data_IF_649271816395
#
_entry.id   IF_649271816395
#
_cell.length_a   1.000
_cell.length_b   1.000
_cell.length_c   1.000
_cell.angle_alpha   90.00
_cell.angle_beta   90.00
_cell.angle_gamma   90.00
#
_symmetry.space_group_name_H-M   'P 1'
#
loop_
_entity.id
_entity.type
_entity.pdbx_description
1 polymer ?
#
# COMPACT_ATOMS: atom_id res chain seq x y z
N UNK A 1 -39.77 8.37 -1.95
CA UNK A 1 -38.92 8.16 -0.54
C UNK A 1 -38.39 6.97 -0.71
N UNK A 2 -38.69 6.30 -1.34
CA UNK A 2 -38.11 4.61 -1.20
C UNK A 2 -36.90 4.23 -1.82
N UNK A 3 -36.42 4.83 -2.69
CA UNK A 3 -34.77 4.48 -3.16
C UNK A 3 -33.50 5.54 -2.52
N UNK A 4 -33.75 5.91 -1.78
CA UNK A 4 -32.76 6.65 -1.04
C UNK A 4 -32.11 6.19 0.16
N UNK A 5 -31.38 5.61 0.84
CA UNK A 5 -30.53 4.98 2.11
C UNK A 5 -30.71 5.55 3.50
N UNK A 6 -31.30 4.48 4.37
CA UNK A 6 -31.28 5.04 5.53
C UNK A 6 -30.77 6.39 6.18
N UNK A 7 -29.48 6.29 5.62
CA UNK A 7 -28.68 7.44 6.70
C UNK A 7 -29.03 8.68 5.23
N UNK A 8 -29.36 8.50 3.94
CA UNK A 8 -29.33 9.48 3.67
C UNK A 8 -30.71 10.64 3.69
N UNK A 9 -31.64 9.74 4.27
CA UNK A 9 -33.08 10.31 5.07
C UNK A 9 -32.83 10.93 6.03
N UNK A 10 -32.15 10.78 6.96
CA UNK A 10 -31.82 11.62 7.93
C UNK A 10 -31.78 12.94 8.19
N UNK A 11 -31.20 13.21 6.95
CA UNK A 11 -30.52 14.70 6.56
C UNK A 11 -31.65 15.35 5.75
N UNK A 12 -31.83 14.93 4.96
CA UNK A 12 -33.48 15.27 4.29
C UNK A 12 -34.33 15.87 5.09
N UNK A 13 -34.98 15.39 6.25
CA UNK A 13 -35.54 15.87 7.04
C UNK A 13 -35.66 17.45 7.41
N UNK A 14 -34.15 17.88 7.59
CA UNK A 14 -34.03 19.16 7.80
C UNK A 14 -33.67 20.09 6.54
N UNK A 15 -34.01 19.54 5.28
CA UNK A 15 -34.23 20.74 4.37
C UNK A 15 -36.09 21.38 4.80
N UNK A 16 -36.10 22.77 4.22
CA UNK A 16 -37.48 23.05 4.81
C UNK A 16 -37.68 22.19 2.93
N UNK A 17 -39.19 22.10 3.25
CA UNK A 17 -40.40 21.37 1.90
C UNK A 17 -40.31 22.72 1.25
N UNK A 18 -40.24 22.66 0.17
CA UNK A 18 -41.10 23.53 -0.50
C UNK A 18 -42.84 24.01 -0.54
N UNK A 19 -42.97 25.24 -0.50
CA UNK A 19 -44.67 25.41 -0.59
C UNK A 19 -45.59 25.46 -1.90
N UNK A 20 -46.27 24.29 -1.20
CA UNK A 20 -46.97 23.95 -2.65
C UNK A 20 -47.84 23.15 -2.16
N UNK A 21 -49.24 23.16 -2.61
CA UNK A 21 -50.69 22.21 -1.73
C UNK A 21 -50.29 20.74 -2.51
N UNK A 22 -50.21 20.44 -3.80
CA UNK A 22 -50.28 19.32 -4.34
C UNK A 22 -49.63 19.69 -5.78
N UNK A 23 -48.67 18.54 -5.96
CA UNK A 23 -47.61 18.03 -6.70
C UNK A 23 -47.74 16.75 -7.80
N UNK A 24 -48.41 16.61 -8.69
CA UNK A 24 -48.58 15.16 -8.52
C UNK A 24 -47.61 15.34 -10.21
N UNK A 25 -47.01 13.35 -10.82
CA UNK A 25 -46.21 13.27 -12.15
C UNK A 25 -45.18 14.02 -12.09
N UNK A 26 -44.29 13.92 -11.33
CA UNK A 26 -43.06 14.66 -11.02
C UNK A 26 -42.22 13.71 -11.30
N UNK A 27 -41.03 13.37 -12.97
CA UNK A 27 -40.25 12.65 -13.29
C UNK A 27 -38.76 13.08 -11.93
N UNK A 28 -37.75 12.36 -11.76
CA UNK A 28 -36.86 12.82 -10.88
C UNK A 28 -36.07 14.03 -12.00
N UNK A 29 -36.27 14.94 -11.10
CA UNK A 29 -35.22 16.60 -11.07
C UNK A 29 -33.60 16.39 -11.34
N UNK A 30 -33.52 16.46 -12.35
CA UNK A 30 -31.65 17.20 -11.97
C UNK A 30 -31.34 18.64 -12.73
N UNK A 31 -31.09 19.73 -11.54
CA UNK A 31 -30.75 20.59 -11.58
C UNK A 31 -29.02 20.70 -11.94
N UNK A 32 -29.26 21.28 -13.52
CA UNK A 32 -27.89 21.89 -13.99
C UNK A 32 -27.85 23.38 -14.10
N UNK A 33 -26.84 23.80 -13.39
CA UNK A 33 -26.78 25.13 -12.77
C UNK A 33 -24.87 25.10 -13.06
N UNK A 34 -24.61 26.55 -13.45
CA UNK A 34 -23.24 26.79 -13.67
C UNK A 34 -22.78 27.02 -12.15
N UNK A 35 -22.43 26.06 -11.36
CA UNK A 35 -21.74 26.36 -10.59
C UNK A 35 -19.89 26.82 -10.32
N UNK A 36 -20.02 28.04 -9.52
CA UNK A 36 -18.70 28.62 -9.81
C UNK A 36 -17.17 27.11 -9.51
N UNK A 37 -16.33 26.96 -10.20
CA UNK A 37 -15.42 25.88 -10.26
C UNK A 37 -14.69 26.07 -8.86
N UNK A 38 -15.02 25.05 -8.43
CA UNK A 38 -14.29 24.56 -6.89
C UNK A 38 -12.75 24.48 -7.28
N UNK A 39 -11.26 25.38 -6.51
CA UNK A 39 -10.22 25.08 -7.36
C UNK A 39 -9.76 24.28 -6.52
N UNK A 40 -9.85 23.15 -6.69
CA UNK A 40 -9.29 21.99 -6.39
C UNK A 40 -8.15 21.81 -7.27
N UNK A 41 -6.76 21.92 -6.85
CA UNK A 41 -5.34 21.95 -7.63
C UNK A 41 -5.33 20.37 -8.36
N UNK A 42 -5.93 19.71 -8.07
CA UNK A 42 -5.95 17.84 -8.56
C UNK A 42 -7.15 17.95 -9.70
N UNK A 43 -8.06 18.45 -9.29
CA UNK A 43 -9.24 18.25 -10.25
C UNK A 43 -9.17 19.19 -11.64
N UNK A 44 -9.45 17.68 -12.64
CA UNK A 44 -9.19 18.42 -13.93
C UNK A 44 -10.18 17.90 -14.67
N UNK A 45 -10.20 18.23 -15.46
CA UNK A 45 -11.83 17.68 -16.77
C UNK A 45 -11.84 16.43 -16.89
N UNK A 46 -10.35 15.65 -16.92
CA UNK A 46 -10.68 13.64 -16.53
C UNK A 46 -11.18 13.78 -15.51
N UNK A 47 -11.32 14.18 -14.20
CA UNK A 47 -11.33 13.47 -12.87
C UNK A 47 -13.06 14.11 -12.81
N UNK A 48 -13.42 15.30 -13.52
CA UNK A 48 -14.79 15.67 -13.34
C UNK A 48 -16.26 14.43 -14.68
N UNK A 49 -15.02 14.96 -15.36
CA UNK A 49 -15.75 13.62 -16.62
C UNK A 49 -15.86 12.09 -16.49
N UNK A 50 -14.54 11.35 -14.99
CA UNK A 50 -14.32 9.80 -15.24
C UNK A 50 -13.71 9.77 -16.14
N UNK A 51 -13.48 10.69 -17.27
CA UNK A 51 -12.14 9.85 -18.68
C UNK A 51 -10.97 9.72 -17.83
N UNK A 52 -10.71 10.24 -16.62
CA UNK A 52 -9.42 9.55 -16.18
C UNK A 52 -9.38 8.24 -15.14
N UNK A 53 -10.37 7.94 -15.00
CA UNK A 53 -10.68 6.33 -14.40
C UNK A 53 -10.61 5.62 -15.17
N UNK A 54 -11.40 5.96 -16.48
CA UNK A 54 -11.53 5.36 -17.89
C UNK A 54 -9.95 5.06 -18.41
N UNK A 55 -9.25 5.83 -18.23
CA UNK A 55 -7.94 5.94 -19.22
C UNK A 55 -6.80 5.21 -18.19
N UNK A 56 -6.59 5.31 -17.06
CA UNK A 56 -6.32 4.21 -15.70
C UNK A 56 -6.52 2.84 -16.09
N UNK A 57 -7.93 2.37 -16.06
CA UNK A 57 -8.35 1.18 -16.23
C UNK A 57 -7.22 0.43 -17.36
N UNK A 58 -7.83 1.03 -18.49
CA UNK A 58 -6.92 0.85 -20.13
C UNK A 58 -5.65 1.04 -19.64
N UNK A 59 -4.57 1.28 -19.15
CA UNK A 59 -3.43 1.44 -19.63
C UNK A 59 -2.94 0.29 -18.22
N UNK A 60 -3.43 0.38 -17.45
CA UNK A 60 -3.25 -0.89 -16.40
C UNK A 60 -3.35 -2.36 -16.64
N UNK A 61 -4.53 -2.35 -17.77
CA UNK A 61 -5.06 -3.71 -18.70
C UNK A 61 -3.90 -4.40 -19.97
N UNK A 62 -4.07 -2.83 -20.54
CA UNK A 62 -3.16 -3.17 -22.11
C UNK A 62 -1.47 -2.39 -21.99
N UNK A 63 -1.57 -1.44 -21.13
CA UNK A 63 -0.17 -1.06 -21.31
C UNK A 63 0.91 -2.07 -20.64
N UNK A 64 1.91 -2.39 -21.43
CA UNK A 64 3.47 -2.23 -21.47
C UNK A 64 4.57 -1.32 -20.82
N UNK A 65 4.57 -1.37 -19.15
CA UNK A 65 5.59 -1.08 -18.29
C UNK A 65 6.78 -1.03 -18.90
N UNK A 66 7.40 0.14 -19.27
CA UNK A 66 8.70 0.36 -19.59
C UNK A 66 9.98 1.30 -18.32
N UNK A 67 10.89 0.66 -18.33
CA UNK A 67 11.53 1.47 -17.54
C UNK A 67 12.32 2.94 -17.81
N UNK A 68 12.17 4.30 -17.62
CA UNK A 68 12.45 5.60 -18.13
C UNK A 68 13.28 5.51 -18.40
N UNK A 69 14.69 4.79 -18.14
CA UNK A 69 15.83 5.26 -18.23
C UNK A 69 16.12 4.60 -19.43
N UNK A 70 16.25 2.99 -19.42
CA UNK A 70 16.46 2.02 -20.01
C UNK A 70 15.47 1.53 -21.55
N UNK A 71 14.14 2.63 -21.50
CA UNK A 71 13.28 2.35 -22.47
C UNK A 71 12.86 0.54 -22.52
N UNK A 72 13.68 -0.57 -21.62
CA UNK A 72 12.96 -1.72 -21.66
C UNK A 72 11.81 -2.03 -21.69
N UNK A 73 11.24 -3.29 -21.61
CA UNK A 73 9.80 -3.61 -20.86
C UNK A 73 10.15 -4.33 -19.58
N UNK A 74 9.35 -3.91 -18.65
CA UNK A 74 9.18 -4.66 -17.66
C UNK A 74 8.81 -6.15 -17.38
N UNK A 75 9.02 -6.92 -17.01
CA UNK A 75 8.87 -8.06 -16.56
C UNK A 75 8.96 -8.40 -15.20
N UNK A 76 8.45 -9.74 -15.16
CA UNK A 76 8.21 -10.61 -13.88
C UNK A 76 9.27 -11.35 -13.86
N UNK A 77 10.37 -10.86 -13.03
CA UNK A 77 11.94 -11.87 -12.71
C UNK A 77 11.42 -13.13 -11.88
N UNK A 78 11.82 -14.04 -12.19
CA UNK A 78 12.33 -15.68 -11.32
C UNK A 78 12.76 -15.34 -9.67
N UNK A 79 12.86 -16.24 -9.31
CA UNK A 79 13.47 -16.10 -7.73
C UNK A 79 14.99 -16.53 -8.20
N UNK A 80 14.95 -17.58 -9.41
CA UNK A 80 16.39 -17.86 -10.07
C UNK A 80 17.46 -16.83 -10.46
N UNK A 81 16.53 -15.56 -11.43
CA UNK A 81 17.30 -14.41 -12.19
C UNK A 81 17.50 -13.07 -11.00
N UNK A 82 16.61 -13.59 -9.72
CA UNK A 82 17.31 -12.20 -9.14
C UNK A 82 18.00 -12.62 -8.04
N UNK A 83 18.41 -13.96 -7.64
CA UNK A 83 18.60 -14.28 -6.71
C UNK A 83 20.49 -14.15 -7.54
N UNK A 84 20.51 -14.80 -8.81
CA UNK A 84 21.52 -14.25 -9.40
C UNK A 84 21.93 -12.69 -9.58
N UNK A 85 20.90 -12.54 -9.95
CA UNK A 85 21.52 -10.46 -10.28
C UNK A 85 21.38 -9.95 -8.78
N UNK A 86 21.86 -10.52 -7.62
CA UNK A 86 21.84 -10.37 -6.34
C UNK A 86 23.52 -10.39 -6.21
N UNK A 87 23.68 -12.46 -6.15
CA UNK A 87 25.31 -12.20 -6.53
C UNK A 87 26.04 -11.58 -7.57
N UNK A 88 25.47 -11.23 -8.18
CA UNK A 88 26.21 -10.62 -9.34
C UNK A 88 26.52 -9.15 -9.33
N UNK A 89 25.49 -8.63 -8.67
CA UNK A 89 26.13 -7.09 -8.09
C UNK A 89 26.52 -6.61 -6.62
N UNK A 90 26.39 -7.74 -5.62
CA UNK A 90 26.57 -7.53 -4.33
C UNK A 90 27.78 -8.60 -3.88
N UNK A 91 28.32 -9.51 -4.69
CA UNK A 91 29.88 -10.44 -4.28
C UNK A 91 30.48 -9.75 -3.38
N UNK A 92 31.20 -10.05 -2.37
CA UNK A 92 31.38 -9.76 -1.05
C UNK A 92 31.20 -8.82 -0.29
N UNK A 93 29.83 -7.95 -0.45
CA UNK A 93 29.12 -7.57 0.30
C UNK A 93 28.27 -8.24 1.01
N UNK A 94 28.34 -6.79 2.42
CA UNK A 94 27.08 -7.28 3.44
C UNK A 94 25.79 -6.95 3.05
N UNK A 95 25.19 -7.70 2.88
CA UNK A 95 23.37 -7.56 2.26
C UNK A 95 22.45 -7.94 3.41
N UNK A 96 21.05 -7.52 3.72
CA UNK A 96 20.14 -7.60 4.78
C UNK A 96 19.05 -7.73 3.73
N UNK A 97 18.39 -9.28 3.80
CA UNK A 97 16.89 -9.25 2.75
C UNK A 97 16.16 -8.72 4.00
N UNK A 98 14.80 -7.90 3.34
CA UNK A 98 14.17 -7.28 4.40
C UNK A 98 12.56 -7.37 3.84
N UNK A 99 11.63 -7.84 4.29
CA UNK A 99 10.62 -7.82 3.67
C UNK A 99 9.34 -6.62 4.19
N UNK A 100 8.64 -6.02 3.73
CA UNK A 100 8.55 -4.49 4.10
C UNK A 100 6.83 -4.49 4.08
N UNK A 101 6.73 -5.37 5.65
CA UNK A 101 4.88 -5.30 6.10
C UNK A 101 3.93 -4.64 6.13
N UNK A 102 4.88 -3.35 6.50
CA UNK A 102 4.07 -1.88 6.19
C UNK A 102 4.47 -0.66 6.25
N UNK A 103 3.95 -0.63 4.83
CA UNK A 103 4.30 1.16 4.38
C UNK A 103 3.92 2.19 4.31
N UNK A 104 3.81 3.53 5.57
CA UNK A 104 3.18 4.66 5.50
C UNK A 104 1.90 4.11 5.88
N UNK A 105 1.57 2.94 6.94
CA UNK A 105 -0.21 3.07 7.31
C UNK A 105 0.18 3.51 8.60
N UNK A 106 -0.77 3.96 9.34
CA UNK A 106 -1.38 3.71 10.97
C UNK A 106 -2.04 2.77 11.75
N UNK A 107 -1.23 2.43 12.62
CA UNK A 107 -1.64 1.46 13.57
C UNK A 107 -0.34 0.51 14.73
N UNK A 108 -1.74 0.36 15.32
CA UNK A 108 -0.22 -0.38 16.53
C UNK A 108 0.97 -1.50 16.19
N UNK A 109 0.28 -2.43 14.90
CA UNK A 109 0.71 -3.49 14.71
C UNK A 109 1.69 -4.42 15.80
N UNK A 110 1.33 -4.56 16.77
CA UNK A 110 1.46 -4.91 17.85
C UNK A 110 1.39 -7.33 17.37
N UNK A 111 0.23 -7.66 17.17
CA UNK A 111 0.43 -8.96 16.96
C UNK A 111 0.67 -9.28 15.84
N UNK A 112 1.82 -8.13 14.84
CA UNK A 112 2.00 -8.57 13.66
C UNK A 112 3.74 -8.91 13.86
N UNK A 113 4.78 -7.78 14.79
CA UNK A 113 5.73 -8.27 15.25
C UNK A 113 5.87 -8.96 15.87
N UNK A 114 4.80 -9.42 17.38
CA UNK A 114 4.76 -10.36 18.21
C UNK A 114 4.91 -11.95 17.53
N UNK A 115 4.04 -12.23 16.26
CA UNK A 115 4.01 -13.30 15.60
C UNK A 115 5.12 -13.45 14.99
N UNK A 116 5.81 -12.24 14.13
CA UNK A 116 7.06 -12.80 14.01
C UNK A 116 7.94 -13.30 14.25
N UNK A 117 8.20 -12.25 15.78
CA UNK A 117 9.19 -13.05 17.08
C UNK A 117 8.89 -14.50 17.27
N UNK A 118 7.66 -15.15 17.49
CA UNK A 118 6.67 -16.18 18.11
C UNK A 118 7.59 -16.93 16.78
N UNK A 119 7.58 -16.59 15.70
CA UNK A 119 8.42 -17.74 14.51
C UNK A 119 9.58 -17.98 14.52
N UNK A 120 10.43 -17.34 15.38
CA UNK A 120 12.00 -17.68 15.89
C UNK A 120 12.75 -16.37 14.97
N UNK A 121 12.43 -15.52 14.24
CA UNK A 121 13.17 -14.53 13.96
C UNK A 121 13.39 -13.29 14.97
N UNK A 122 14.65 -13.16 14.48
CA UNK A 122 15.41 -12.11 15.89
C UNK A 122 15.28 -10.30 15.94
N UNK A 123 14.81 -9.93 14.73
CA UNK A 123 15.32 -8.12 14.26
C UNK A 123 14.26 -7.67 13.18
N UNK A 124 14.10 -6.73 13.43
CA UNK A 124 12.92 -5.86 12.75
C UNK A 124 13.63 -4.88 12.28
N UNK A 125 13.03 -3.86 11.26
CA UNK A 125 13.61 -2.48 11.38
C UNK A 125 12.14 -1.48 11.44
N UNK A 126 12.09 -0.23 12.18
CA UNK A 126 10.58 0.00 12.14
C UNK A 126 11.36 1.62 12.38
N UNK A 127 11.00 2.28 10.92
CA UNK A 127 10.94 3.81 10.89
C UNK A 127 12.99 4.15 10.66
N UNK A 128 13.18 2.96 9.58
CA UNK A 128 14.45 3.02 9.37
C UNK A 128 15.73 2.46 10.71
N UNK A 129 15.02 2.47 12.43
CA UNK A 129 15.71 1.80 13.00
C UNK A 129 15.95 0.44 13.35
N UNK A 130 16.83 -0.06 13.70
CA UNK A 130 17.19 -1.86 13.99
C UNK A 130 16.90 -2.40 15.25
N UNK A 131 15.71 -3.02 15.92
CA UNK A 131 15.66 -3.14 16.78
C UNK A 131 15.84 -4.44 16.77
N UNK A 132 16.20 -5.56 17.69
CA UNK A 132 16.68 -7.28 18.08
C UNK A 132 14.83 -7.26 19.63
N UNK A 133 14.74 -8.59 19.39
CA UNK A 133 13.18 -9.13 19.91
C UNK A 133 13.36 -8.74 21.34
N UNK A 134 14.75 -8.57 21.84
CA UNK A 134 15.37 -8.38 23.31
C UNK A 134 14.49 -6.32 23.93
N UNK A 135 15.11 -5.77 22.88
CA UNK A 135 15.13 -4.37 22.61
C UNK A 135 13.40 -4.08 22.64
N UNK A 136 12.77 -5.02 21.60
CA UNK A 136 11.12 -4.65 21.16
C UNK A 136 10.29 -4.55 22.63
N UNK A 137 11.07 -5.87 23.49
CA UNK A 137 10.24 -6.16 24.52
C UNK A 137 10.64 -5.30 25.53
N UNK A 138 12.10 -4.82 26.00
CA UNK A 138 12.23 -3.79 26.73
C UNK A 138 11.43 -2.35 26.58
N UNK A 139 11.92 -2.02 25.73
CA UNK A 139 11.40 -0.53 25.12
C UNK A 139 9.58 -0.40 24.92
N UNK A 140 9.24 -1.58 24.79
CA UNK A 140 7.75 -1.67 24.63
C UNK A 140 7.19 -1.23 23.42
N UNK A 141 6.52 -2.36 22.52
CA UNK A 141 6.20 -2.10 21.33
C UNK A 141 5.73 -0.70 20.84
N UNK A 142 4.47 0.06 21.84
CA UNK A 142 4.13 0.86 22.05
C UNK A 142 4.72 2.18 22.07
N UNK A 143 5.95 1.60 22.58
CA UNK A 143 7.01 3.64 22.41
C UNK A 143 7.34 3.34 21.09
N UNK A 144 8.03 2.68 20.26
CA UNK A 144 8.40 2.39 19.04
C UNK A 144 7.39 2.80 17.53
N UNK A 145 6.13 2.45 17.95
CA UNK A 145 4.95 2.68 17.42
C UNK A 145 4.29 3.72 17.48
N UNK A 146 4.14 4.69 16.85
CA UNK A 146 3.29 5.87 16.99
C UNK A 146 1.83 5.69 16.10
N UNK A 147 1.16 4.71 16.89
CA UNK A 147 -0.11 4.37 16.16
C UNK A 147 -1.29 5.58 15.43
N UNK A 148 -1.01 6.89 15.68
CA UNK A 148 -1.32 7.85 15.37
C UNK A 148 -0.92 8.38 13.80
N UNK A 149 0.74 8.05 14.04
CA UNK A 149 1.31 8.88 12.68
C UNK A 149 1.47 7.52 11.90
N UNK A 150 1.85 8.03 10.18
CA UNK A 150 2.25 6.89 9.60
C UNK A 150 3.95 6.28 9.94
N UNK A 151 3.68 4.84 9.94
CA UNK A 151 4.94 4.29 10.21
C UNK A 151 5.29 2.94 9.31
N UNK A 152 6.40 2.50 8.94
CA UNK A 152 7.53 1.58 8.28
C UNK A 152 7.57 0.86 9.15
N UNK A 153 7.23 -0.37 9.11
CA UNK A 153 7.65 -1.62 9.39
C UNK A 153 8.33 -3.01 8.19
N UNK A 154 9.70 -3.08 8.68
CA UNK A 154 10.27 -4.11 7.75
C UNK A 154 10.81 -5.19 8.57
N UNK A 155 10.57 -6.65 8.30
CA UNK A 155 11.01 -7.83 8.90
C UNK A 155 12.35 -8.05 7.96
N UNK A 156 13.15 -8.20 8.99
CA UNK A 156 14.71 -8.87 8.80
C UNK A 156 14.62 -10.32 8.31
N UNK A 157 14.71 -10.59 7.13
CA UNK A 157 14.35 -12.44 6.96
C UNK A 157 15.70 -12.72 7.06
N UNK A 158 16.65 -12.25 6.43
CA UNK A 158 18.14 -12.80 6.44
C UNK A 158 19.43 -11.50 6.08
N UNK A 159 20.33 -12.20 6.48
CA UNK A 159 21.69 -11.05 6.75
C UNK A 159 23.25 -12.20 5.94
N UNK A 160 23.36 -11.71 5.31
CA UNK A 160 24.45 -12.29 4.65
C UNK A 160 25.73 -11.37 4.92
N UNK A 161 27.03 -11.47 5.71
CA UNK A 161 28.38 -10.68 5.89
C UNK A 161 28.98 -10.71 4.70
N UNK A 162 28.84 -11.86 3.61
CA UNK A 162 29.48 -11.92 2.41
C UNK A 162 28.62 -12.33 1.60
N UNK A 163 28.32 -11.84 0.32
CA UNK A 163 27.51 -12.76 -0.60
C UNK A 163 28.76 -13.89 -1.38
N UNK A 164 28.56 -14.91 -1.34
CA UNK A 164 29.36 -15.51 -2.37
C UNK A 164 28.13 -16.31 -3.13
N UNK A 165 28.80 -17.34 -4.31
CA UNK A 165 28.36 -17.92 -5.15
C UNK A 165 27.58 -19.34 -4.40
N UNK A 166 27.88 -19.63 -3.35
CA UNK A 166 27.47 -21.01 -2.45
C UNK A 166 26.08 -20.58 -1.73
N UNK A 167 25.41 -19.04 -1.61
CA UNK A 167 24.68 -18.88 -1.06
C UNK A 167 23.69 -18.51 -2.04
N UNK A 168 23.70 -19.39 -3.21
CA UNK A 168 22.50 -19.07 -4.31
C UNK A 168 21.30 -19.71 -3.28
N UNK A 169 21.21 -21.07 -2.56
CA UNK A 169 20.02 -21.82 -2.30
C UNK A 169 19.92 -21.48 -1.39
N UNK A 170 20.30 -20.69 -0.26
CA UNK A 170 20.14 -19.97 0.81
C UNK A 170 19.23 -18.67 0.77
N UNK A 171 19.30 -17.66 -0.75
CA UNK A 171 19.02 -17.00 -0.91
C UNK A 171 17.85 -17.49 -1.56
N UNK A 172 17.62 -17.49 -2.35
CA UNK A 172 16.38 -18.63 -2.88
C UNK A 172 15.30 -19.01 -1.67
N UNK A 173 15.46 -19.96 -1.16
CA UNK A 173 14.44 -20.19 0.36
C UNK A 173 14.48 -18.95 1.45
N UNK A 174 15.58 -17.80 1.24
CA UNK A 174 14.95 -16.49 1.80
C UNK A 174 14.02 -15.62 1.10
N UNK A 175 14.37 -15.58 -0.19
CA UNK A 175 13.47 -15.05 -1.03
C UNK A 175 11.95 -15.36 -1.50
N UNK A 176 11.91 -16.67 -1.13
CA UNK A 176 10.04 -17.36 -0.90
C UNK A 176 10.20 -17.13 0.25
N UNK A 177 10.73 -17.34 1.14
CA UNK A 177 10.01 -16.76 2.49
C UNK A 177 9.54 -14.99 2.96
N UNK A 178 10.52 -14.38 2.06
CA UNK A 178 10.41 -12.92 2.08
C UNK A 178 8.58 -12.60 1.52
N UNK A 179 8.64 -13.38 0.65
CA UNK A 179 7.47 -13.20 -0.52
C UNK A 179 5.98 -13.78 0.67
N UNK A 180 6.19 -14.67 1.30
CA UNK A 180 5.33 -15.08 2.27
C UNK A 180 4.66 -14.25 3.05
N UNK A 181 5.30 -13.10 3.43
CA UNK A 181 5.33 -12.04 4.24
C UNK A 181 4.55 -10.72 3.90
N UNK A 182 4.38 -10.86 2.30
CA UNK A 182 4.15 -9.91 1.56
C UNK A 182 2.97 -10.18 0.25
N UNK A 183 1.83 -10.41 0.81
CA UNK A 183 0.97 -10.58 -0.40
C UNK A 183 1.16 -11.08 -1.84
N UNK A 184 2.33 -11.48 -2.84
CA UNK A 184 2.66 -10.77 -3.90
C UNK A 184 3.82 -9.95 -3.46
#
# INVERSE_FOLDING_TARGET
MESLSSYARQFLSMMGKPDVDIIEGLSPAISIEQKSSSHNPRSTVGTVTEIYDYLRLLFARVGTPRCPEHQVELKSMSYDEISNNIIKNHLNKKIMLLAPVVKQQKGEHTKLIESFFRDGHKRIRINNEIFTDNEVKDLNINKLINAKKKNNIEFIIDRFSSVSENDKLRLLESLELQVKFFDG
#
